data_IF_476286613797
#
_entry.id   IF_476286613797
#
_cell.length_a   1.000
_cell.length_b   1.000
_cell.length_c   1.000
_cell.angle_alpha   90.00
_cell.angle_beta   90.00
_cell.angle_gamma   90.00
#
_symmetry.space_group_name_H-M   'P 1'
#
loop_
_entity.id
_entity.type
_entity.pdbx_description
1 polymer ?
#
# COMPACT_ATOMS: atom_id res chain seq x y z
N UNK A 1 -29.87 -3.61 22.48
CA UNK A 1 -28.59 -3.17 22.24
C UNK A 1 -27.75 -3.24 20.89
N UNK A 2 -27.94 -3.01 19.92
CA UNK A 2 -27.65 -3.32 18.45
C UNK A 2 -27.16 -2.53 17.58
N UNK A 3 -25.78 -1.98 18.43
CA UNK A 3 -24.58 -0.77 17.52
C UNK A 3 -23.46 -1.72 17.10
N UNK A 4 -23.74 -2.47 15.63
CA UNK A 4 -22.37 -2.37 14.96
C UNK A 4 -21.83 -2.22 13.99
N UNK A 5 -20.68 -1.50 14.66
CA UNK A 5 -19.91 -0.58 14.54
C UNK A 5 -18.99 -0.88 13.19
N UNK A 6 -19.15 -0.91 11.86
CA UNK A 6 -18.70 -1.43 10.62
C UNK A 6 -17.32 -0.41 10.46
N UNK A 7 -17.39 0.84 10.31
CA UNK A 7 -16.95 2.32 10.45
C UNK A 7 -15.50 2.22 11.16
N UNK A 8 -15.54 1.42 12.61
CA UNK A 8 -14.32 1.12 12.95
C UNK A 8 -13.17 0.69 12.29
N UNK A 9 -13.81 -0.86 12.13
CA UNK A 9 -12.84 -1.54 11.05
C UNK A 9 -12.79 -1.04 9.69
N UNK A 10 -13.47 -0.19 8.91
CA UNK A 10 -13.02 0.44 7.60
C UNK A 10 -11.74 1.44 7.90
N UNK A 11 -12.32 2.37 9.11
CA UNK A 11 -11.10 3.43 9.42
C UNK A 11 -9.49 2.68 9.56
N UNK A 12 -9.91 1.37 10.32
CA UNK A 12 -8.48 0.54 10.30
C UNK A 12 -7.77 0.32 9.50
N UNK A 13 -8.21 -0.45 8.68
CA UNK A 13 -7.50 -0.80 7.34
C UNK A 13 -6.83 0.02 6.62
N UNK A 14 -8.14 1.41 6.00
CA UNK A 14 -7.45 2.32 5.29
C UNK A 14 -6.41 3.23 6.12
N UNK A 15 -6.93 3.39 7.02
CA UNK A 15 -5.34 3.59 8.21
C UNK A 15 -3.89 2.97 7.74
N UNK A 16 -3.69 1.52 7.83
CA UNK A 16 -2.87 1.05 7.42
C UNK A 16 -2.50 1.05 6.11
N UNK A 17 -3.67 0.91 5.08
CA UNK A 17 -2.82 0.79 3.72
C UNK A 17 -2.75 2.45 3.22
N UNK A 18 -2.99 3.78 4.13
CA UNK A 18 -2.05 4.52 3.78
C UNK A 18 -0.88 4.84 4.25
N UNK A 19 -0.26 4.43 5.40
CA UNK A 19 0.65 3.59 6.07
C UNK A 19 1.75 3.12 4.79
N UNK A 20 1.10 1.90 4.39
CA UNK A 20 1.34 1.14 3.38
C UNK A 20 1.98 1.86 2.59
N UNK A 21 0.78 1.97 1.70
CA UNK A 21 1.34 2.71 0.31
C UNK A 21 2.39 3.95 0.35
N UNK A 22 2.49 4.51 1.51
CA UNK A 22 3.23 5.65 2.03
C UNK A 22 4.63 5.47 1.71
N UNK A 23 5.12 4.26 2.51
CA UNK A 23 5.68 3.25 2.80
C UNK A 23 6.43 2.70 1.53
N UNK A 24 5.70 1.64 0.49
CA UNK A 24 6.09 1.56 -0.62
C UNK A 24 6.31 2.55 -1.58
N UNK A 25 5.87 3.72 -1.53
CA UNK A 25 6.22 4.72 -2.54
C UNK A 25 7.75 4.81 -2.09
N UNK A 26 8.27 5.47 -0.64
CA UNK A 26 9.52 5.81 -0.03
C UNK A 26 10.24 4.30 -0.81
N UNK A 27 9.84 3.07 -0.42
CA UNK A 27 11.23 1.60 -0.87
C UNK A 27 11.14 1.80 -2.32
N UNK A 28 10.05 2.37 -3.29
CA UNK A 28 10.06 2.33 -4.30
C UNK A 28 11.41 3.39 -4.99
N UNK A 29 11.23 4.16 -4.39
CA UNK A 29 12.61 5.47 -5.07
C UNK A 29 13.62 5.22 -4.38
N UNK A 30 13.46 5.07 -3.22
CA UNK A 30 15.08 4.05 -2.64
C UNK A 30 15.73 2.94 -3.74
N UNK A 31 14.40 2.05 -4.34
CA UNK A 31 14.98 0.54 -5.52
C UNK A 31 15.58 1.51 -6.52
N UNK A 32 14.88 2.94 -6.98
CA UNK A 32 14.86 3.09 -7.91
C UNK A 32 16.60 4.15 -8.21
N UNK A 33 16.77 4.58 -6.85
CA UNK A 33 17.96 5.10 -6.47
C UNK A 33 19.08 4.36 -6.48
N UNK A 34 18.99 2.93 -5.98
CA UNK A 34 19.92 2.10 -5.95
C UNK A 34 20.06 0.99 -7.41
N UNK A 35 18.87 0.51 -8.02
CA UNK A 35 19.02 -0.10 -9.08
C UNK A 35 18.48 0.76 -10.44
N UNK A 36 18.57 1.71 -10.55
CA UNK A 36 17.96 2.61 -11.90
C UNK A 36 16.39 2.40 -12.00
N UNK A 37 16.15 2.99 -12.92
CA UNK A 37 14.66 3.10 -13.05
C UNK A 37 13.97 1.77 -13.72
N UNK A 38 12.48 1.65 -13.15
CA UNK A 38 12.38 -0.21 -13.53
C UNK A 38 12.12 -0.22 -15.55
N UNK A 39 12.05 -1.05 -16.10
CA UNK A 39 11.88 -0.67 -17.44
C UNK A 39 10.59 -0.82 -18.32
N UNK A 40 9.48 -0.60 -17.17
CA UNK A 40 8.31 -0.40 -17.76
C UNK A 40 7.50 0.18 -16.63
N UNK A 41 6.20 1.06 -16.54
CA UNK A 41 5.36 1.08 -15.59
C UNK A 41 4.65 -0.13 -15.08
N UNK A 42 4.43 -1.45 -15.63
CA UNK A 42 3.94 -1.86 -14.99
C UNK A 42 4.72 -2.70 -14.38
N UNK A 43 6.22 -2.72 -14.27
CA UNK A 43 6.98 -3.26 -13.55
C UNK A 43 7.17 -2.22 -11.76
N UNK A 44 7.03 -1.19 -12.55
CA UNK A 44 7.34 0.32 -11.43
C UNK A 44 5.81 -0.29 -10.17
N UNK A 45 4.81 -0.73 -10.63
CA UNK A 45 3.58 -1.18 -10.37
C UNK A 45 3.98 -2.26 -9.47
N UNK A 46 4.47 -3.05 -9.89
CA UNK A 46 4.74 -4.16 -9.69
C UNK A 46 5.38 -4.41 -8.25
N UNK A 47 6.43 -3.79 -7.87
CA UNK A 47 7.52 -3.31 -7.33
C UNK A 47 6.67 -2.37 -6.22
N UNK A 48 5.89 -1.63 -6.25
CA UNK A 48 5.22 -0.82 -5.49
C UNK A 48 4.11 -1.68 -4.67
N UNK A 49 3.59 -2.67 -5.14
CA UNK A 49 2.82 -3.64 -5.21
C UNK A 49 2.94 -4.44 -4.43
N UNK A 50 4.57 -4.94 -3.99
CA UNK A 50 5.50 -5.48 -3.54
C UNK A 50 5.73 -5.32 -2.43
N UNK A 51 6.02 -3.97 -2.30
CA UNK A 51 6.14 -3.02 -0.93
C UNK A 51 5.17 -2.93 0.07
N UNK A 52 3.99 -2.67 -1.06
CA UNK A 52 2.77 -2.29 -0.32
C UNK A 52 2.18 -3.73 0.86
N UNK A 53 2.00 -4.59 -0.13
CA UNK A 53 1.85 -5.90 0.61
C UNK A 53 2.66 -5.94 1.96
N UNK A 54 4.10 -6.17 1.12
CA UNK A 54 5.11 -6.55 2.35
C UNK A 54 4.99 -5.63 4.04
N UNK A 55 4.60 -4.39 3.72
CA UNK A 55 4.13 -3.73 5.00
C UNK A 55 3.02 -3.97 5.78
N UNK A 56 1.68 -4.64 4.68
CA UNK A 56 0.77 -4.88 5.33
C UNK A 56 1.00 -6.34 6.30
N UNK A 57 1.62 -7.05 5.20
CA UNK A 57 1.92 -8.38 6.06
C UNK A 57 2.43 -8.31 7.39
N UNK A 58 3.47 -7.57 7.76
CA UNK A 58 4.43 -6.86 8.51
C UNK A 58 3.62 -6.59 9.65
N UNK A 59 2.48 -5.56 9.47
CA UNK A 59 1.73 -4.91 10.49
C UNK A 59 0.94 -5.41 11.51
N UNK A 60 0.12 -6.46 10.21
CA UNK A 60 -0.62 -7.13 10.87
C UNK A 60 -0.52 -8.55 11.36
N UNK A 61 0.75 -9.21 10.74
CA UNK A 61 1.20 -10.33 11.96
C UNK A 61 1.93 -9.58 13.12
N UNK A 62 2.60 -8.56 13.23
CA UNK A 62 3.70 -8.13 14.20
C UNK A 62 2.68 -7.61 15.82
N UNK A 63 1.49 -7.05 15.51
CA UNK A 63 0.81 -6.45 15.52
C UNK A 63 -0.72 -6.99 16.27
N UNK A 64 -0.58 -7.84 15.47
CA UNK A 64 -1.80 -8.92 16.42
C UNK A 64 -3.26 -8.15 15.29
N UNK A 65 -3.36 -7.96 14.80
CA UNK A 65 -4.59 -6.90 14.00
C UNK A 65 -5.40 -8.26 13.34
N UNK A 66 -6.04 -8.94 14.45
CA UNK A 66 -6.68 -9.80 13.90
C UNK A 66 -7.99 -9.19 13.46
N UNK A 67 -8.47 -7.95 13.54
CA UNK A 67 -9.94 -7.55 13.44
C UNK A 67 -9.48 -6.43 12.16
N UNK A 68 -8.00 -6.50 11.25
CA UNK A 68 -8.38 -5.87 9.77
C UNK A 68 -7.96 -6.89 9.31
N UNK A 69 -9.14 -7.16 8.35
CA UNK A 69 -8.69 -7.65 6.91
C UNK A 69 -7.33 -8.03 6.11
N UNK A 70 -6.44 -7.99 6.22
CA UNK A 70 -5.45 -8.15 5.41
C UNK A 70 -5.59 -7.95 4.35
N UNK A 71 -6.56 -8.20 3.75
CA UNK A 71 -6.08 -8.41 2.08
C UNK A 71 -6.94 -7.46 1.57
N UNK A 72 -8.17 -7.01 2.43
CA UNK A 72 -8.67 -5.30 2.31
C UNK A 72 -7.67 -4.31 2.59
N UNK A 73 -7.07 -4.29 3.43
CA UNK A 73 -6.00 -3.17 3.73
C UNK A 73 -4.89 -3.05 2.11
N UNK A 74 -4.41 -4.85 2.17
CA UNK A 74 -3.79 -4.72 0.69
C UNK A 74 -3.87 -3.90 -0.30
N UNK A 75 -5.06 -4.37 -0.47
CA UNK A 75 -5.75 -4.12 -2.10
C UNK A 75 -6.08 -2.55 -2.13
N UNK A 76 -6.32 -1.59 -0.88
CA UNK A 76 -6.14 -0.65 -0.93
C UNK A 76 -4.81 0.02 -1.23
N UNK A 77 -3.82 -0.64 0.36
CA UNK A 77 -2.69 -0.06 -0.17
C UNK A 77 -1.93 -0.10 -1.53
N UNK A 78 -1.93 -1.07 -2.40
CA UNK A 78 -1.54 -1.60 -3.56
C UNK A 78 -2.20 -0.68 -4.67
N UNK A 79 -3.49 -0.17 -4.33
CA UNK A 79 -4.35 1.21 -5.35
C UNK A 79 -3.67 2.24 -4.83
N UNK A 80 -3.61 2.63 -3.62
CA UNK A 80 -2.99 3.91 -3.35
C UNK A 80 -1.56 4.70 -3.74
N UNK A 81 -1.02 3.21 -4.20
CA UNK A 81 0.33 2.84 -4.13
C UNK A 81 0.65 3.81 -5.62
N UNK A 82 -0.07 2.71 -6.14
CA UNK A 82 -0.26 2.83 -7.88
C UNK A 82 -0.88 4.21 -8.51
N UNK A 83 -2.04 4.51 -7.83
CA UNK A 83 -2.73 6.24 -8.15
C UNK A 83 -1.34 7.30 -7.72
N UNK A 84 -1.19 7.36 -6.38
CA UNK A 84 -0.04 7.82 -6.28
C UNK A 84 1.42 8.36 -7.77
N UNK A 85 1.87 7.03 -7.61
CA UNK A 85 2.85 6.53 -8.99
C UNK A 85 2.30 7.32 -10.00
N UNK A 86 0.97 6.78 -10.74
CA UNK A 86 0.27 7.51 -11.48
C UNK A 86 -0.32 8.64 -11.47
N UNK A 87 0.16 9.61 -10.28
CA UNK A 87 -0.47 10.86 -10.28
C UNK A 87 1.13 11.66 -10.17
N UNK A 88 2.73 11.16 -9.84
CA UNK A 88 3.41 11.53 -10.28
C UNK A 88 4.10 11.41 -11.52
N UNK A 89 4.12 10.50 -12.70
CA UNK A 89 4.42 9.98 -13.27
C UNK A 89 3.23 10.38 -14.79
N UNK A 90 2.18 10.79 -14.64
CA UNK A 90 0.87 11.00 -15.80
C UNK A 90 1.26 12.02 -16.31
N UNK A 91 2.03 12.88 -15.74
CA UNK A 91 2.74 14.33 -16.44
C UNK A 91 4.03 13.89 -17.95
N UNK A 92 4.11 12.50 -17.91
CA UNK A 92 5.77 12.20 -18.61
C UNK A 92 4.96 11.87 -19.91
N UNK A 93 3.58 11.77 -20.29
CA UNK A 93 3.19 11.04 -21.92
C UNK A 93 1.71 11.81 -22.69
#
# INVERSE_FOLDING_TARGET
>A
VTNHAPHKAALSHELIAAAASYEAAKAYENHRAENGEPTSHAKAKEILAGFAGAFVDREVESKGLDYVDKEKAKYHAKKQAEEAYDSQYSNDY
#
